data_IF_247228870607
#
_entry.id   IF_247228870607
#
_cell.length_a   1.000
_cell.length_b   1.000
_cell.length_c   1.000
_cell.angle_alpha   90.00
_cell.angle_beta   90.00
_cell.angle_gamma   90.00
#
_symmetry.space_group_name_H-M   'P 1'
#
loop_
_entity.id
_entity.type
_entity.pdbx_description
1 polymer ?
#
# COMPACT_ATOMS: atom_id res chain seq x y z
N UNK A 1 -7.18 5.25 53.37
CA UNK A 1 -5.63 5.44 52.32
C UNK A 1 -5.91 6.72 52.09
N UNK A 2 -4.43 6.94 52.17
CA UNK A 2 -3.66 8.25 52.14
C UNK A 2 -3.49 8.42 50.06
N UNK A 3 -3.81 9.75 49.84
CA UNK A 3 -3.63 10.33 48.56
C UNK A 3 -2.77 10.02 47.31
N UNK A 4 -1.00 9.85 48.52
CA UNK A 4 0.13 9.26 48.18
C UNK A 4 -0.33 7.98 47.44
N UNK A 5 -0.65 6.81 48.42
CA UNK A 5 -0.68 5.89 48.28
C UNK A 5 -1.90 5.11 46.94
N UNK A 6 -2.55 6.40 46.55
CA UNK A 6 -3.61 6.15 45.43
C UNK A 6 -2.87 6.60 44.07
N UNK A 7 -1.71 7.43 44.26
CA UNK A 7 -1.13 7.82 43.23
C UNK A 7 0.27 6.72 42.52
N UNK A 8 0.33 6.04 43.47
CA UNK A 8 1.55 5.08 43.42
C UNK A 8 1.12 3.99 42.76
N UNK A 9 -0.32 3.27 43.19
CA UNK A 9 -0.82 2.48 42.96
C UNK A 9 -1.70 2.98 41.63
N UNK A 10 -1.59 3.96 40.59
CA UNK A 10 -2.18 3.98 39.87
C UNK A 10 -0.88 4.16 38.80
N UNK A 11 -0.07 4.73 39.13
CA UNK A 11 1.46 4.34 38.37
C UNK A 11 1.62 2.72 37.97
N UNK A 12 1.50 2.17 39.00
CA UNK A 12 1.81 0.39 38.88
C UNK A 12 1.03 -0.48 37.87
N UNK A 13 -0.72 0.28 38.25
CA UNK A 13 -1.44 -0.23 37.58
C UNK A 13 -0.87 0.16 35.74
N UNK A 14 -0.74 1.24 35.74
CA UNK A 14 -0.32 2.00 34.57
C UNK A 14 0.78 1.25 33.33
N UNK A 15 1.83 0.92 34.75
CA UNK A 15 2.88 -0.03 34.32
C UNK A 15 2.78 -1.37 33.67
N UNK A 16 1.82 -1.52 34.74
CA UNK A 16 1.45 -3.11 34.13
C UNK A 16 0.70 -3.60 32.89
N UNK A 17 -0.23 -2.81 33.03
CA UNK A 17 -1.38 -2.15 31.84
C UNK A 17 -0.19 -2.19 30.30
N UNK A 18 0.79 -1.10 30.51
CA UNK A 18 1.36 -1.05 28.91
C UNK A 18 2.18 -1.89 28.99
N UNK A 19 3.15 -2.69 30.02
CA UNK A 19 3.95 -3.91 29.97
C UNK A 19 3.07 -4.78 29.20
N UNK A 20 1.76 -4.85 29.46
CA UNK A 20 0.82 -6.31 28.92
C UNK A 20 0.33 -6.08 27.90
N UNK A 21 -0.08 -4.79 27.13
CA UNK A 21 -0.27 -4.76 25.92
C UNK A 21 0.71 -4.58 25.12
N UNK A 22 1.94 -4.05 25.42
CA UNK A 22 3.40 -4.19 24.42
C UNK A 22 3.45 -5.52 24.05
N UNK A 23 3.27 -6.46 25.36
CA UNK A 23 3.23 -7.77 24.97
C UNK A 23 2.58 -8.18 24.25
N UNK A 24 1.45 -8.34 24.12
CA UNK A 24 0.28 -8.50 23.07
C UNK A 24 0.88 -8.06 21.90
N UNK A 25 1.02 -6.85 21.54
CA UNK A 25 1.82 -6.26 20.32
C UNK A 25 2.81 -6.92 19.83
N UNK A 26 4.05 -7.68 20.48
CA UNK A 26 5.05 -8.10 20.32
C UNK A 26 4.39 -9.49 19.78
N UNK A 27 3.60 -9.92 20.29
CA UNK A 27 3.00 -11.53 19.82
C UNK A 27 2.30 -11.04 18.70
N UNK A 28 1.73 -10.05 18.02
CA UNK A 28 1.06 -10.11 16.78
C UNK A 28 -0.61 -9.79 16.99
N UNK A 29 -0.61 -10.01 18.32
CA UNK A 29 -2.00 -9.70 18.39
C UNK A 29 -2.89 -8.03 17.99
N UNK A 30 -2.22 -7.38 17.86
CA UNK A 30 -2.99 -6.08 17.71
C UNK A 30 -2.61 -5.60 16.07
N UNK A 31 -2.16 -6.79 15.39
CA UNK A 31 -1.68 -6.36 14.07
C UNK A 31 -3.10 -5.91 13.48
N UNK A 32 -4.23 -7.21 13.51
CA UNK A 32 -5.29 -6.89 12.74
C UNK A 32 -6.43 -5.83 12.67
N UNK A 33 -6.45 -5.44 14.17
CA UNK A 33 -6.79 -4.03 14.29
C UNK A 33 -6.14 -2.37 13.45
N UNK A 34 -4.79 -2.67 13.68
CA UNK A 34 -4.23 -1.37 13.32
C UNK A 34 -4.16 -1.35 11.44
N UNK A 35 -4.43 -2.64 10.92
CA UNK A 35 -4.74 -2.41 9.67
C UNK A 35 -5.55 -2.20 9.09
N UNK A 36 -6.40 -2.83 9.75
CA UNK A 36 -7.82 -2.32 9.54
C UNK A 36 -8.39 -1.02 9.51
N UNK A 37 -7.93 -0.06 10.67
CA UNK A 37 -7.46 1.36 11.28
C UNK A 37 -6.50 1.95 10.08
N UNK A 38 -5.87 1.51 9.58
CA UNK A 38 -4.71 2.10 8.42
C UNK A 38 -5.82 2.17 7.40
N UNK A 39 -6.46 1.03 7.16
CA UNK A 39 -7.29 1.23 5.99
C UNK A 39 -8.71 1.94 6.05
N UNK A 40 -9.11 2.38 7.04
CA UNK A 40 -10.02 3.30 7.65
C UNK A 40 -9.88 4.49 7.33
N UNK A 41 -8.55 4.94 7.41
CA UNK A 41 -7.48 6.15 7.55
C UNK A 41 -7.31 6.42 6.02
N UNK A 42 -6.65 5.43 5.15
CA UNK A 42 -7.09 5.82 3.86
C UNK A 42 -7.80 6.17 2.74
N UNK A 43 -9.22 5.36 3.38
CA UNK A 43 -10.35 5.39 2.76
C UNK A 43 -10.84 6.61 3.08
N UNK A 44 -10.89 7.61 4.16
CA UNK A 44 -11.53 8.51 4.59
C UNK A 44 -10.52 9.56 4.50
N UNK A 45 -9.15 9.78 4.04
CA UNK A 45 -8.28 10.62 3.92
C UNK A 45 -7.26 10.84 3.00
N UNK A 46 -7.72 10.07 1.55
CA UNK A 46 -6.96 9.62 0.01
C UNK A 46 -7.61 11.57 -0.42
N UNK A 47 -6.86 12.21 -0.65
CA UNK A 47 -6.28 13.10 -1.62
C UNK A 47 -6.44 12.67 -2.90
N UNK A 48 -7.31 12.97 -3.80
CA UNK A 48 -7.25 12.41 -5.24
C UNK A 48 -6.81 13.49 -5.61
N UNK A 49 -5.29 13.04 -6.32
CA UNK A 49 -4.67 13.73 -7.09
C UNK A 49 -4.52 13.13 -8.68
N UNK A 50 -4.19 14.12 -9.48
CA UNK A 50 -4.15 13.84 -10.87
C UNK A 50 -2.98 13.26 -11.29
N UNK A 51 -3.31 12.25 -12.07
CA UNK A 51 -2.17 11.20 -12.62
C UNK A 51 -1.75 11.20 -14.23
N UNK A 52 -0.42 11.03 -14.75
CA UNK A 52 -0.05 10.74 -15.65
C UNK A 52 0.11 9.43 -16.27
N UNK A 53 -0.85 8.80 -15.79
CA UNK A 53 -0.90 7.15 -16.34
C UNK A 53 -2.35 7.32 -16.66
N UNK A 54 -2.57 6.64 -17.72
CA UNK A 54 -3.54 6.33 -18.61
C UNK A 54 -3.63 4.56 -18.58
N UNK A 55 -4.87 3.94 -18.46
CA UNK A 55 -4.98 2.57 -18.48
C UNK A 55 -5.76 2.51 -20.14
N UNK A 56 -5.12 1.44 -20.86
CA UNK A 56 -5.62 0.82 -21.61
C UNK A 56 -6.01 -0.70 -21.46
N UNK A 57 -7.74 -0.57 -20.82
CA UNK A 57 -8.25 -1.72 -20.95
C UNK A 57 -8.53 -3.15 -22.02
N UNK A 58 -8.53 -4.25 -21.49
CA UNK A 58 -8.84 -5.19 -22.17
C UNK A 58 -9.97 -5.85 -21.55
N UNK A 59 -11.30 -5.56 -22.30
CA UNK A 59 -12.83 -5.51 -21.41
C UNK A 59 -13.33 -7.04 -21.84
N UNK A 60 -14.64 -7.25 -21.72
CA UNK A 60 -15.51 -8.31 -21.97
C UNK A 60 -15.89 -8.25 -23.14
N UNK A 61 -15.68 -7.19 -23.46
CA UNK A 61 -16.68 -6.92 -25.41
C UNK A 61 -15.27 -7.17 -26.24
N UNK A 62 -14.23 -6.50 -25.92
CA UNK A 62 -12.56 -7.20 -26.39
C UNK A 62 -12.04 -8.34 -26.83
N UNK A 63 -12.38 -9.36 -25.72
CA UNK A 63 -12.25 -10.68 -25.69
C UNK A 63 -13.59 -11.50 -26.55
N UNK A 64 -14.64 -11.01 -26.34
CA UNK A 64 -15.50 -11.59 -27.15
C UNK A 64 -16.08 -11.43 -28.69
N UNK A 65 -15.32 -10.25 -28.87
CA UNK A 65 -14.53 -9.53 -30.36
C UNK A 65 -13.42 -9.98 -31.14
N UNK A 66 -12.62 -10.72 -30.00
CA UNK A 66 -11.57 -11.26 -30.60
C UNK A 66 -12.14 -13.48 -30.66
N UNK A 67 -12.74 -13.54 -29.83
CA UNK A 67 -13.52 -14.47 -29.99
C UNK A 67 -12.49 -15.79 -29.27
N UNK A 68 -11.66 -15.84 -28.27
CA UNK A 68 -10.63 -15.97 -27.47
C UNK A 68 -10.15 -15.45 -27.01
N UNK A 69 -9.27 -16.13 -25.55
CA UNK A 69 -8.53 -15.82 -24.78
C UNK A 69 -7.52 -16.42 -24.58
N UNK A 70 -5.47 -16.11 -24.45
CA UNK A 70 -5.46 -14.96 -24.83
C UNK A 70 -5.44 -13.96 -26.06
N UNK A 71 -5.68 -12.96 -25.98
CA UNK A 71 -5.66 -11.96 -27.28
C UNK A 71 -4.22 -12.26 -28.58
N UNK A 72 -4.85 -12.28 -29.55
CA UNK A 72 -3.56 -12.46 -30.49
C UNK A 72 -2.78 -12.05 -30.71
N UNK A 73 -1.31 -12.09 -31.01
CA UNK A 73 -0.29 -11.75 -31.07
C UNK A 73 -0.33 -10.01 -32.04
N UNK A 74 -0.95 -10.44 -33.09
CA UNK A 74 -1.18 -9.23 -34.20
C UNK A 74 -2.18 -8.45 -33.81
N UNK A 75 -3.30 -8.69 -32.91
CA UNK A 75 -3.66 -7.70 -32.01
C UNK A 75 -3.51 -6.79 -31.22
N UNK A 76 -2.11 -7.23 -30.16
CA UNK A 76 -1.19 -6.88 -28.98
C UNK A 76 -0.09 -6.15 -30.24
N UNK A 77 0.27 -5.98 -30.78
CA UNK A 77 1.02 -5.51 -31.65
C UNK A 77 0.93 -4.54 -32.20
N UNK A 78 -0.38 -4.31 -32.86
CA UNK A 78 -1.78 -3.41 -33.17
C UNK A 78 -2.15 -2.51 -32.21
N UNK A 79 -2.07 -3.00 -30.89
CA UNK A 79 -2.54 -1.98 -30.12
C UNK A 79 -1.23 -0.92 -29.37
N UNK A 80 -0.38 -1.92 -29.14
CA UNK A 80 1.18 -0.99 -29.23
C UNK A 80 1.23 -0.03 -29.98
N UNK A 81 1.43 -0.59 -31.54
CA UNK A 81 1.81 0.72 -32.39
C UNK A 81 0.80 2.05 -32.55
N UNK A 82 -0.23 1.67 -32.32
CA UNK A 82 -1.45 2.77 -31.85
C UNK A 82 -1.07 3.79 -30.45
N UNK A 83 -0.51 3.06 -29.88
CA UNK A 83 0.15 3.86 -28.53
C UNK A 83 1.50 4.92 -28.99
N UNK A 84 2.27 3.98 -29.26
CA UNK A 84 3.55 4.48 -30.04
C UNK A 84 3.08 5.63 -30.91
N UNK A 85 2.22 5.47 -32.05
CA UNK A 85 2.15 6.63 -33.15
C UNK A 85 1.45 7.63 -32.49
N UNK A 86 0.88 7.50 -30.87
CA UNK A 86 -0.05 8.29 -30.53
C UNK A 86 0.86 9.36 -29.17
N UNK A 87 2.37 9.03 -28.97
CA UNK A 87 3.04 9.42 -28.80
C UNK A 87 3.32 9.15 -27.11
N UNK A 88 2.88 8.41 -26.39
CA UNK A 88 2.72 7.48 -25.33
C UNK A 88 4.52 7.53 -24.68
N UNK A 89 4.48 7.97 -23.73
CA UNK A 89 5.81 8.39 -23.04
C UNK A 89 6.48 7.03 -23.11
N UNK A 90 5.87 6.15 -22.50
CA UNK A 90 5.68 5.07 -21.53
C UNK A 90 4.98 3.73 -21.52
N UNK A 91 5.02 2.68 -22.45
CA UNK A 91 3.66 1.76 -22.16
C UNK A 91 4.43 0.57 -21.76
N UNK A 92 3.24 0.32 -20.87
CA UNK A 92 3.52 -0.88 -19.99
C UNK A 92 2.41 -2.11 -20.42
N UNK A 93 3.36 -3.14 -20.68
CA UNK A 93 2.21 -3.95 -21.33
C UNK A 93 1.78 -5.65 -19.78
N UNK A 94 0.94 -5.34 -19.48
CA UNK A 94 0.81 -6.22 -18.14
C UNK A 94 -0.62 -7.31 -18.50
N UNK A 95 -0.02 -8.14 -19.20
CA UNK A 95 -0.78 -9.22 -19.76
C UNK A 95 0.60 -10.19 -20.26
N UNK A 96 0.70 -11.33 -19.63
CA UNK A 96 1.49 -12.54 -19.44
C UNK A 96 1.49 -13.00 -21.18
N UNK A 97 2.90 -13.25 -21.22
CA UNK A 97 3.34 -13.41 -22.75
C UNK A 97 4.63 -14.33 -23.40
N UNK A 98 4.71 -14.88 -22.71
CA UNK A 98 5.55 -16.23 -22.16
C UNK A 98 5.63 -17.54 -23.83
N UNK A 99 4.29 -17.48 -24.34
CA UNK A 99 3.60 -18.09 -25.20
C UNK A 99 3.92 -17.56 -26.96
N UNK A 100 3.92 -17.53 -28.12
CA UNK A 100 3.46 -17.08 -28.98
C UNK A 100 1.58 -17.51 -29.10
N UNK A 101 1.54 -16.50 -29.28
CA UNK A 101 -0.60 -16.36 -29.53
C UNK A 101 -0.62 -15.79 -31.36
N UNK A 102 -0.71 -16.76 -32.08
CA UNK A 102 -0.78 -16.15 -33.43
C UNK A 102 -2.58 -16.05 -33.65
N UNK A 103 -2.66 -14.79 -34.65
CA UNK A 103 -1.75 -14.70 -35.54
C UNK A 103 -1.01 -13.36 -35.27
N UNK A 104 0.34 -13.03 -36.15
CA UNK A 104 1.42 -11.92 -35.83
C UNK A 104 2.53 -12.04 -34.96
N UNK A 105 2.72 -13.27 -34.38
CA UNK A 105 4.05 -13.66 -33.90
C UNK A 105 5.39 -12.46 -34.26
N UNK A 106 5.54 -12.51 -35.51
CA UNK A 106 6.83 -11.81 -36.35
C UNK A 106 6.31 -10.30 -35.92
N UNK A 107 5.16 -9.89 -36.01
CA UNK A 107 4.51 -8.32 -36.00
C UNK A 107 4.67 -7.88 -34.52
N UNK A 108 4.49 -8.63 -33.48
CA UNK A 108 4.58 -8.24 -31.79
C UNK A 108 6.24 -8.42 -31.81
N UNK A 109 6.99 -9.36 -31.89
CA UNK A 109 8.08 -9.00 -31.40
C UNK A 109 8.73 -8.03 -32.01
N UNK A 110 8.63 -7.69 -33.32
CA UNK A 110 9.59 -6.43 -34.18
C UNK A 110 9.10 -5.42 -33.38
N UNK A 111 7.47 -5.75 -32.97
CA UNK A 111 7.46 -4.06 -32.03
C UNK A 111 7.82 -3.88 -30.88
N UNK A 112 8.17 -5.14 -29.84
CA UNK A 112 8.79 -5.05 -28.86
C UNK A 112 10.11 -4.89 -29.13
N UNK A 113 11.01 -5.32 -30.11
CA UNK A 113 12.62 -5.21 -30.47
C UNK A 113 12.86 -3.56 -30.37
N UNK A 114 12.28 -3.47 -31.90
CA UNK A 114 12.28 -1.96 -32.03
C UNK A 114 11.75 -0.55 -30.93
N UNK A 115 10.76 -0.72 -30.33
CA UNK A 115 10.04 0.42 -29.34
C UNK A 115 10.73 0.04 -28.37
N UNK A 116 11.71 1.06 -27.56
CA UNK A 116 12.12 1.00 -26.34
C UNK A 116 11.53 1.02 -25.26
N UNK A 117 10.13 2.14 -25.69
CA UNK A 117 8.87 2.46 -24.60
C UNK A 117 8.49 1.66 -23.91
N UNK A 118 8.03 0.11 -24.54
CA UNK A 118 7.42 -0.87 -24.20
C UNK A 118 8.04 -1.71 -23.04
N UNK A 119 7.55 -1.39 -22.22
CA UNK A 119 7.91 -2.41 -20.98
C UNK A 119 6.75 -3.69 -20.48
N UNK A 120 7.59 -4.80 -20.90
CA UNK A 120 6.61 -5.79 -20.02
C UNK A 120 6.52 -6.69 -18.78
N UNK A 121 5.67 -7.57 -18.58
CA UNK A 121 6.15 -8.10 -17.37
C UNK A 121 6.08 -9.98 -17.34
N UNK A 122 7.03 -9.94 -16.35
CA UNK A 122 7.48 -11.65 -15.77
C UNK A 122 6.53 -11.84 -14.71
N UNK A 123 6.50 -13.13 -13.82
CA UNK A 123 5.79 -13.45 -12.93
C UNK A 123 7.19 -14.76 -11.88
N UNK A 124 7.56 -14.59 -11.00
CA UNK A 124 8.26 -15.07 -10.23
C UNK A 124 7.52 -16.53 -10.28
N UNK A 125 7.92 -17.49 -9.75
CA UNK A 125 7.69 -18.60 -9.05
C UNK A 125 7.78 -18.77 -7.53
N UNK A 126 6.72 -19.62 -7.24
CA UNK A 126 6.82 -19.91 -5.52
C UNK A 126 6.99 -21.59 -5.32
N UNK A 127 7.34 -21.58 -3.99
CA UNK A 127 7.49 -23.43 -3.90
C UNK A 127 6.62 -24.12 -4.92
N UNK A 128 5.16 -23.84 -4.79
CA UNK A 128 4.11 -24.75 -5.58
C UNK A 128 4.20 -24.82 -7.18
N UNK A 129 4.71 -23.48 -7.54
CA UNK A 129 4.18 -22.75 -9.20
C UNK A 129 5.17 -22.50 -9.39
N UNK A 130 5.28 -22.68 -11.28
CA UNK A 130 6.58 -22.02 -12.30
C UNK A 130 6.35 -20.77 -11.98
N UNK A 131 7.13 -19.90 -11.98
CA UNK A 131 7.28 -18.70 -12.67
C UNK A 131 6.88 -18.58 -14.00
N UNK A 132 6.27 -17.39 -14.58
CA UNK A 132 5.80 -16.91 -15.82
C UNK A 132 6.49 -16.21 -16.53
N UNK A 133 7.28 -16.56 -17.50
CA UNK A 133 8.38 -16.04 -18.24
C UNK A 133 7.97 -14.68 -18.88
N UNK A 134 8.80 -13.91 -19.27
CA UNK A 134 7.97 -12.75 -20.56
C UNK A 134 7.94 -12.86 -21.82
N UNK A 135 8.20 -12.02 -22.45
CA UNK A 135 8.74 -12.37 -24.08
C UNK A 135 9.90 -13.00 -24.33
N UNK A 136 10.40 -13.63 -24.92
CA UNK A 136 11.52 -14.28 -24.98
C UNK A 136 12.49 -12.95 -25.86
N UNK A 137 11.96 -12.24 -27.09
CA UNK A 137 12.66 -11.01 -27.72
C UNK A 137 12.96 -9.83 -26.60
N UNK A 138 12.61 -9.65 -25.28
CA UNK A 138 12.90 -9.39 -24.39
C UNK A 138 13.78 -10.00 -22.94
N UNK A 139 14.24 -10.96 -23.39
CA UNK A 139 14.97 -11.85 -22.15
C UNK A 139 16.19 -10.95 -21.91
N UNK A 140 17.14 -10.84 -22.79
CA UNK A 140 18.43 -10.00 -22.51
C UNK A 140 18.23 -8.88 -22.13
N UNK A 141 16.84 -7.88 -22.10
CA UNK A 141 16.75 -6.04 -21.96
C UNK A 141 16.51 -5.97 -20.51
N UNK A 142 16.64 -4.74 -20.13
CA UNK A 142 16.11 -4.50 -18.62
C UNK A 142 14.44 -3.79 -19.11
N UNK A 143 13.96 -4.31 -20.03
CA UNK A 143 12.37 -4.22 -19.95
C UNK A 143 11.60 -5.03 -19.72
N UNK A 144 11.96 -6.23 -18.90
CA UNK A 144 10.81 -6.84 -18.12
C UNK A 144 10.81 -6.79 -16.51
N UNK A 145 9.70 -6.47 -16.18
CA UNK A 145 9.66 -6.00 -14.84
C UNK A 145 8.30 -7.44 -14.09
N UNK A 146 8.96 -7.72 -12.82
CA UNK A 146 8.20 -8.90 -12.28
C UNK A 146 6.84 -8.22 -11.77
N UNK A 147 5.38 -9.12 -12.37
CA UNK A 147 4.27 -8.73 -11.55
C UNK A 147 3.68 -8.98 -10.23
N UNK A 148 4.43 -9.14 -9.66
CA UNK A 148 3.71 -9.86 -8.35
C UNK A 148 3.48 -8.93 -7.32
N UNK A 149 2.30 -8.79 -6.88
CA UNK A 149 1.77 -7.87 -6.19
C UNK A 149 1.84 -9.28 -4.15
N UNK A 150 2.07 -8.14 -3.25
CA UNK A 150 2.05 -8.93 -2.32
C UNK A 150 0.77 -8.56 -1.01
N UNK A 151 -0.34 -9.97 -1.40
CA UNK A 151 -1.32 -9.74 -0.29
C UNK A 151 -0.41 -10.18 0.98
N UNK A 152 -1.18 -9.41 2.13
CA UNK A 152 -0.64 -9.72 3.47
C UNK A 152 -1.50 -10.45 4.13
N UNK A 153 -1.63 -11.48 5.32
CA UNK A 153 -2.09 -11.97 6.04
C UNK A 153 -3.57 -11.67 6.57
N UNK A 154 -3.71 -10.34 6.47
CA UNK A 154 -5.15 -9.62 6.71
C UNK A 154 -5.77 -9.47 5.63
N UNK A 155 -6.42 -10.37 5.57
CA UNK A 155 -7.59 -10.10 4.15
C UNK A 155 -7.54 -10.09 3.12
N UNK A 156 -5.85 -10.44 2.83
CA UNK A 156 -5.39 -9.96 1.63
C UNK A 156 -5.06 -9.01 0.41
N UNK A 157 -5.53 -7.91 1.64
CA UNK A 157 -5.30 -6.95 1.11
C UNK A 157 -4.13 -6.33 0.47
N UNK A 158 -3.96 -5.41 -0.80
CA UNK A 158 -2.68 -5.11 -1.28
C UNK A 158 -2.14 -3.71 -0.48
N UNK A 159 -1.69 -3.89 0.63
CA UNK A 159 -1.18 -2.62 1.77
C UNK A 159 0.18 -1.83 1.21
N UNK A 160 0.95 -3.09 0.34
CA UNK A 160 2.17 -2.63 0.40
C UNK A 160 2.95 -3.09 -1.26
N UNK A 161 4.10 -2.65 -2.10
CA UNK A 161 4.49 -3.55 -3.23
C UNK A 161 6.06 -3.38 -3.20
N UNK A 162 6.52 -4.45 -3.60
CA UNK A 162 7.68 -4.23 -3.99
C UNK A 162 8.59 -3.52 -4.99
N UNK A 163 9.27 -3.15 -4.91
CA UNK A 163 10.05 -2.61 -6.26
C UNK A 163 11.57 -3.07 -6.54
N UNK A 164 11.85 -3.44 -5.83
CA UNK A 164 13.19 -4.45 -6.14
C UNK A 164 12.91 -5.78 -5.44
N UNK A 165 13.47 -7.45 -5.74
CA UNK A 165 13.25 -8.29 -5.32
C UNK A 165 14.70 -9.05 -5.91
N UNK A 166 15.38 -10.07 -5.00
CA UNK A 166 16.15 -10.79 -5.91
C UNK A 166 15.77 -12.15 -6.30
N UNK A 167 16.53 -12.46 -7.54
CA UNK A 167 15.65 -13.77 -7.87
C UNK A 167 16.94 -14.46 -8.52
N UNK A 168 17.56 -15.73 -7.76
CA UNK A 168 18.38 -16.60 -8.28
C UNK A 168 19.66 -15.76 -7.86
N UNK A 169 19.49 -15.32 -7.08
CA UNK A 169 20.88 -14.27 -7.24
C UNK A 169 21.16 -12.60 -7.68
N UNK A 170 19.55 -12.64 -8.68
CA UNK A 170 19.80 -11.67 -9.44
C UNK A 170 19.18 -10.66 -8.80
N UNK A 171 19.55 -9.21 -8.78
CA UNK A 171 18.03 -7.56 -8.90
C UNK A 171 17.44 -7.90 -9.61
N UNK A 172 16.25 -7.85 -9.23
CA UNK A 172 14.85 -7.79 -10.39
C UNK A 172 14.07 -6.32 -9.50
N UNK A 173 13.69 -5.90 -11.01
CA UNK A 173 12.64 -4.52 -10.27
C UNK A 173 11.44 -5.01 -11.28
N UNK A 174 10.68 -4.64 -10.34
CA UNK A 174 9.41 -4.24 -10.32
C UNK A 174 8.66 -4.12 -11.55
N UNK A 175 7.42 -4.23 -12.28
CA UNK A 175 7.17 -3.91 -13.28
C UNK A 175 6.66 -2.09 -13.39
N UNK A 176 5.79 -2.03 -12.14
CA UNK A 176 5.43 -0.54 -11.66
C UNK A 176 6.91 0.15 -11.52
N UNK A 177 7.83 -0.26 -11.00
CA UNK A 177 9.08 0.57 -10.91
C UNK A 177 10.14 0.86 -12.21
N UNK A 178 9.69 -0.46 -13.20
CA UNK A 178 10.59 -0.14 -14.35
C UNK A 178 9.69 1.01 -15.26
N UNK A 179 8.43 1.00 -15.25
CA UNK A 179 7.36 2.08 -15.65
C UNK A 179 7.55 3.71 -15.04
N UNK A 180 8.09 3.59 -13.57
CA UNK A 180 8.58 5.02 -13.22
C UNK A 180 9.45 5.49 -13.92
N UNK A 181 10.80 4.45 -13.49
CA UNK A 181 11.95 4.66 -13.68
C UNK A 181 12.31 5.16 -15.35
N UNK A 182 11.73 4.45 -16.26
CA UNK A 182 11.39 4.89 -17.56
C UNK A 182 11.10 6.25 -17.75
N UNK A 183 10.20 6.44 -17.14
CA UNK A 183 9.25 8.04 -17.27
C UNK A 183 9.49 9.19 -16.87
N UNK A 184 10.74 8.83 -15.81
CA UNK A 184 11.18 9.84 -14.80
C UNK A 184 13.10 9.92 -15.25
N UNK A 185 13.09 8.77 -15.95
CA UNK A 185 14.93 9.08 -17.33
C UNK A 185 14.39 10.73 -18.59
N UNK A 186 13.83 11.01 -18.59
CA UNK A 186 13.54 12.26 -19.86
C UNK A 186 13.74 13.20 -18.53
N UNK A 187 13.12 13.47 -17.38
CA UNK A 187 13.45 14.47 -16.25
C UNK A 187 15.10 14.37 -16.03
N UNK A 188 15.50 13.29 -16.03
CA UNK A 188 16.91 13.23 -15.48
C UNK A 188 16.81 12.37 -14.49
N UNK A 189 16.16 12.01 -13.55
CA UNK A 189 15.60 11.38 -12.62
C UNK A 189 15.71 10.13 -12.24
N UNK A 190 16.76 9.39 -11.64
CA UNK A 190 17.33 8.19 -11.49
C UNK A 190 17.05 7.79 -10.17
N UNK A 191 16.78 6.42 -9.86
CA UNK A 191 16.79 5.65 -8.59
C UNK A 191 18.24 5.55 -7.84
N UNK A 192 18.58 5.88 -6.88
CA UNK A 192 19.83 5.58 -6.26
C UNK A 192 19.67 5.74 -4.44
N UNK A 193 21.18 5.17 -4.04
CA UNK A 193 20.92 5.34 -2.58
C UNK A 193 20.93 6.73 -2.02
N UNK A 194 20.50 6.56 -1.06
CA UNK A 194 20.04 8.20 -0.17
C UNK A 194 21.87 8.40 0.56
N UNK A 195 21.88 9.78 0.43
CA UNK A 195 22.86 10.33 1.62
C UNK A 195 22.85 10.56 2.85
N UNK A 196 21.77 10.32 3.66
CA UNK A 196 21.35 10.35 5.07
C UNK A 196 21.14 9.42 5.78
N UNK A 197 20.18 8.46 4.45
CA UNK A 197 19.77 7.17 5.52
C UNK A 197 20.59 5.77 5.10
N UNK A 198 20.89 5.42 5.59
CA UNK A 198 21.64 3.90 5.25
C UNK A 198 20.74 3.18 4.87
N UNK A 199 21.55 2.26 3.45
CA UNK A 199 19.65 1.40 3.01
C UNK A 199 18.73 2.08 2.35
N UNK A 200 17.99 3.15 2.53
CA UNK A 200 17.35 3.94 1.91
C UNK A 200 17.11 4.60 0.63
N UNK A 201 16.57 4.08 -0.29
CA UNK A 201 16.72 4.86 -1.49
C UNK A 201 16.38 5.68 -2.05
N UNK A 202 17.09 7.04 -2.05
CA UNK A 202 16.61 8.41 -2.99
C UNK A 202 15.96 8.33 -4.52
N UNK A 203 14.09 8.53 -4.81
CA UNK A 203 13.86 8.95 -6.24
C UNK A 203 13.69 10.44 -6.36
N UNK A 204 14.50 10.88 -6.96
CA UNK A 204 14.56 12.74 -7.14
C UNK A 204 14.27 13.68 -6.43
N UNK A 205 13.43 13.86 -5.58
CA UNK A 205 13.30 15.12 -4.21
C UNK A 205 13.09 14.31 -3.37
N UNK A 206 12.39 13.12 -3.14
CA UNK A 206 11.65 11.96 -2.39
C UNK A 206 12.66 10.55 -1.97
N UNK A 207 13.06 10.91 -0.46
CA UNK A 207 13.23 9.60 0.08
C UNK A 207 12.71 8.59 0.08
N UNK A 208 12.66 7.22 -0.21
CA UNK A 208 11.85 6.22 0.23
C UNK A 208 12.99 4.95 1.42
N UNK A 209 11.75 4.95 2.31
CA UNK A 209 12.26 4.21 3.74
C UNK A 209 11.81 2.49 3.50
N UNK A 210 12.52 1.60 3.64
CA UNK A 210 12.36 0.22 2.81
C UNK A 210 11.52 -0.54 4.15
N UNK A 211 10.36 -1.03 3.95
CA UNK A 211 10.11 -1.92 4.95
C UNK A 211 10.33 -2.54 6.21
N UNK A 212 10.23 -2.65 7.08
CA UNK A 212 11.17 -3.93 7.91
C UNK A 212 9.90 -4.74 8.58
N UNK A 213 10.10 -5.84 9.02
CA UNK A 213 9.50 -6.85 10.08
C UNK A 213 8.49 -6.33 10.75
N UNK A 214 8.77 -5.19 11.54
CA UNK A 214 7.95 -4.88 12.80
C UNK A 214 7.40 -3.33 12.13
N UNK A 215 6.94 -2.76 10.64
CA UNK A 215 6.67 -1.58 10.23
C UNK A 215 4.83 -1.89 10.86
N UNK A 216 5.03 -0.40 11.50
CA UNK A 216 3.72 0.37 11.80
C UNK A 216 2.71 -1.23 12.44
N UNK A 217 1.44 -1.34 11.85
CA UNK A 217 1.02 -2.49 12.32
C UNK A 217 1.30 -4.04 12.19
N UNK A 218 2.37 -3.70 11.12
CA UNK A 218 2.44 -5.42 10.83
C UNK A 218 3.56 -5.49 12.05
N UNK A 219 3.40 -7.00 12.35
CA UNK A 219 4.65 -8.24 13.05
C UNK A 219 4.90 -9.37 11.97
N UNK A 220 6.14 -9.68 12.24
CA UNK A 220 6.98 -10.12 11.53
C UNK A 220 6.39 -10.34 9.99
N UNK A 221 6.30 -9.18 9.39
CA UNK A 221 6.54 -9.06 7.77
C UNK A 221 7.52 -9.85 7.48
N UNK A 222 7.28 -10.37 5.78
CA UNK A 222 8.12 -10.86 5.46
C UNK A 222 8.87 -9.30 4.60
N UNK A 223 9.10 -8.71 4.70
CA UNK A 223 10.42 -7.57 4.56
C UNK A 223 11.63 -7.89 3.47
N UNK A 224 11.68 -9.32 2.68
CA UNK A 224 12.56 -9.41 1.71
C UNK A 224 12.19 -8.22 0.62
N UNK A 225 13.64 -8.46 -0.16
CA UNK A 225 13.49 -6.94 -1.02
C UNK A 225 12.97 -5.85 -0.69
N UNK A 226 12.87 -4.73 -1.59
CA UNK A 226 13.16 -3.51 -0.91
C UNK A 226 11.18 -2.60 -1.15
N UNK A 227 10.80 -2.99 -0.42
CA UNK A 227 9.17 -2.48 -0.49
C UNK A 227 8.74 -1.48 0.50
N UNK A 228 7.86 -0.73 -0.27
CA UNK A 228 7.22 0.39 0.54
C UNK A 228 5.73 0.01 0.62
N UNK A 229 4.79 1.16 1.76
CA UNK A 229 3.36 0.70 1.88
C UNK A 229 3.10 1.85 0.54
N UNK A 230 1.70 1.35 0.10
CA UNK A 230 1.23 1.92 -0.57
C UNK A 230 0.17 3.59 -0.35
N UNK A 231 0.36 4.20 -0.86
CA UNK A 231 -1.00 5.32 -0.53
C UNK A 231 -2.42 5.68 -1.29
N UNK A 232 -2.03 5.29 -1.85
CA UNK A 232 -3.45 4.90 -3.04
C UNK A 232 -4.11 6.91 -3.42
N UNK A 233 -3.68 7.35 -3.53
CA UNK A 233 -3.72 8.63 -3.64
C UNK A 233 -4.21 9.05 -5.00
N UNK A 234 -3.80 8.14 -5.94
CA UNK A 234 -4.46 8.64 -6.87
C UNK A 234 -5.98 8.87 -7.73
N UNK A 235 -6.32 10.01 -8.53
CA UNK A 235 -7.74 9.57 -8.65
C UNK A 235 -8.06 8.64 -9.08
N UNK A 236 -9.14 8.59 -10.05
CA UNK A 236 -9.63 7.64 -11.21
C UNK A 236 -9.22 7.74 -12.18
N UNK A 237 -8.23 7.32 -12.48
CA UNK A 237 -7.38 7.09 -13.83
C UNK A 237 -8.05 7.04 -15.14
N UNK A 238 -7.09 7.58 -16.19
CA UNK A 238 -8.13 8.37 -18.10
C UNK A 238 -8.51 6.81 -17.93
N UNK A 239 -9.39 6.28 -18.40
CA UNK A 239 -9.47 4.79 -19.06
C UNK A 239 -9.93 4.97 -20.13
N UNK A 240 -9.28 4.22 -21.07
CA UNK A 240 -9.52 4.02 -22.64
C UNK A 240 -9.89 1.87 -22.81
N UNK A 241 -10.71 1.78 -23.35
CA UNK A 241 -10.61 -0.02 -23.76
C UNK A 241 -9.86 -0.02 -25.02
N UNK A 242 -9.45 -1.24 -25.63
CA UNK A 242 -8.79 -1.75 -26.53
C UNK A 242 -9.75 -1.82 -27.48
N UNK A 243 -10.48 -1.70 -27.55
CA UNK A 243 -11.34 -1.35 -28.81
C UNK A 243 -11.58 0.09 -29.39
N UNK A 244 -11.79 0.79 -28.87
CA UNK A 244 -11.41 2.47 -29.01
C UNK A 244 -10.44 2.51 -28.87
N UNK A 245 -8.78 2.23 -28.93
CA UNK A 245 -7.56 1.92 -28.92
C UNK A 245 -7.80 1.87 -30.71
N UNK A 246 -7.76 0.45 -31.28
CA UNK A 246 -8.01 -0.10 -32.01
C UNK A 246 -9.02 0.64 -33.45
N UNK A 247 -10.15 0.97 -33.10
CA UNK A 247 -11.20 1.68 -33.61
C UNK A 247 -10.36 3.18 -33.88
N UNK A 248 -9.29 4.06 -33.83
CA UNK A 248 -8.92 4.97 -33.94
C UNK A 248 -9.60 5.79 -33.13
N UNK A 249 -10.28 5.85 -31.95
CA UNK A 249 -11.13 6.91 -31.13
C UNK A 249 -10.14 7.16 -29.74
N UNK A 250 -8.93 6.99 -29.53
CA UNK A 250 -8.43 7.55 -28.35
C UNK A 250 -8.06 9.02 -28.91
N UNK A 251 -8.71 9.90 -28.61
CA UNK A 251 -8.01 11.27 -28.78
C UNK A 251 -6.39 11.22 -28.72
N UNK A 252 -5.76 11.75 -29.09
CA UNK A 252 -4.08 11.37 -29.64
C UNK A 252 -3.88 12.70 -27.87
N UNK A 253 -4.42 13.63 -27.38
CA UNK A 253 -4.45 14.09 -26.49
C UNK A 253 -4.31 13.45 -25.37
N UNK A 254 -5.14 12.31 -25.36
CA UNK A 254 -5.21 11.33 -23.99
C UNK A 254 -4.19 10.24 -23.49
N UNK A 255 -3.44 10.47 -24.70
CA UNK A 255 -2.03 9.75 -24.70
C UNK A 255 -0.87 9.96 -25.08
N UNK A 256 -0.60 11.13 -26.17
CA UNK A 256 0.86 11.70 -25.87
C UNK A 256 1.28 12.34 -24.81
N UNK A 257 2.60 12.13 -24.40
CA UNK A 257 3.56 11.90 -23.13
C UNK A 257 2.82 11.60 -22.09
N UNK A 258 2.08 10.69 -21.73
CA UNK A 258 1.55 9.79 -20.52
C UNK A 258 2.08 8.52 -20.56
N UNK A 259 2.14 7.68 -19.39
CA UNK A 259 2.25 6.25 -19.25
C UNK A 259 1.18 5.46 -19.62
N UNK A 260 1.20 5.25 -20.76
CA UNK A 260 -0.43 3.95 -21.09
C UNK A 260 0.14 2.67 -20.32
N UNK A 261 -0.51 1.95 -19.71
CA UNK A 261 -1.04 0.68 -19.43
C UNK A 261 -1.69 0.25 -19.92
N UNK A 262 -1.70 -1.11 -20.59
CA UNK A 262 -2.26 -2.26 -21.64
C UNK A 262 -2.40 -3.73 -20.66
N UNK A 263 -3.50 -4.29 -20.42
CA UNK A 263 -4.03 -5.04 -19.56
C UNK A 263 -5.32 -5.05 -19.05
N UNK A 264 -5.67 -6.82 -18.36
CA UNK A 264 -7.14 -7.29 -18.82
C UNK A 264 -7.62 -6.26 -17.48
N UNK A 265 -8.75 -6.20 -17.74
CA UNK A 265 -9.68 -5.72 -16.57
C UNK A 265 -11.39 -6.68 -16.99
N UNK A 266 -11.47 -7.44 -17.71
CA UNK A 266 -12.34 -8.79 -18.09
C UNK A 266 -12.84 -9.27 -16.48
N UNK A 267 -13.80 -9.15 -16.20
CA UNK A 267 -14.20 -10.18 -15.10
C UNK A 267 -14.19 -11.72 -14.57
N UNK A 268 -14.51 -11.98 -16.01
CA UNK A 268 -14.03 -12.90 -16.00
C UNK A 268 -12.71 -13.90 -16.03
N UNK A 269 -11.81 -13.17 -15.92
CA UNK A 269 -10.41 -13.19 -15.52
C UNK A 269 -9.71 -13.45 -14.34
N UNK A 270 -10.80 -12.80 -13.34
CA UNK A 270 -10.46 -12.69 -12.07
C UNK A 270 -9.40 -12.54 -11.84
N UNK A 271 -8.46 -11.31 -11.95
CA UNK A 271 -7.68 -10.55 -11.58
C UNK A 271 -7.59 -9.47 -10.73
N UNK A 272 -8.84 -9.66 -9.81
CA UNK A 272 -9.14 -8.60 -9.35
C UNK A 272 -8.76 -8.31 -7.55
N UNK A 273 -8.13 -7.78 -6.79
CA UNK A 273 -7.02 -8.40 -5.49
C UNK A 273 -7.97 -7.42 -4.55
N UNK A 274 -7.98 -7.70 -3.27
CA UNK A 274 -9.09 -6.52 -2.01
C UNK A 274 -7.51 -5.79 -2.04
N UNK A 275 -7.90 -4.80 -1.98
CA UNK A 275 -7.57 -2.99 -1.36
C UNK A 275 -7.68 -2.52 0.12
N UNK A 276 -6.85 -1.93 0.39
CA UNK A 276 -7.55 -1.39 1.31
C UNK A 276 -8.39 0.11 1.36
N UNK A 277 -8.92 0.18 0.41
CA UNK A 277 -9.94 1.28 0.08
C UNK A 277 -11.46 0.72 0.52
N UNK A 278 -11.52 -0.77 0.87
CA UNK A 278 -12.78 -1.34 0.99
C UNK A 278 -13.68 -1.71 -0.37
N UNK A 279 -12.77 -2.65 -1.44
CA UNK A 279 -13.03 -3.04 -2.58
C UNK A 279 -12.26 -4.10 -3.61
N UNK A 280 -11.86 -3.80 -4.15
CA UNK A 280 -11.04 -4.95 -4.79
C UNK A 280 -10.63 -3.78 -6.43
N UNK A 281 -9.56 -4.00 -7.02
CA UNK A 281 -8.90 -3.62 -8.34
C UNK A 281 -8.21 -4.77 -8.57
N UNK A 282 -8.52 -4.21 -10.24
CA UNK A 282 -7.61 -5.43 -11.03
C UNK A 282 -6.06 -5.21 -11.27
N UNK A 283 -5.57 -6.10 -11.15
CA UNK A 283 -3.69 -6.00 -10.84
C UNK A 283 -3.07 -4.86 -11.36
N UNK A 284 -4.03 -4.36 -12.85
CA UNK A 284 -3.21 -3.39 -13.37
C UNK A 284 -3.35 -1.48 -13.00
N UNK A 285 -4.76 -1.94 -12.24
CA UNK A 285 -4.89 -0.84 -11.82
C UNK A 285 -3.96 -0.39 -10.26
N UNK A 286 -3.60 -1.09 -9.46
CA UNK A 286 -2.78 -1.11 -8.08
C UNK A 286 -1.27 -0.83 -9.11
N UNK A 287 -0.87 -1.33 -10.40
CA UNK A 287 0.17 -1.09 -10.38
C UNK A 287 0.41 0.09 -11.11
N UNK A 288 -0.51 0.65 -11.85
CA UNK A 288 -0.88 2.37 -11.72
C UNK A 288 -0.75 3.20 -10.84
N UNK A 289 -1.53 2.71 -9.26
CA UNK A 289 -1.40 3.63 -8.11
C UNK A 289 0.37 3.69 -7.79
N UNK A 290 0.86 2.10 -7.91
CA UNK A 290 1.89 2.38 -7.69
C UNK A 290 3.24 3.26 -8.48
N UNK A 291 2.82 3.29 -10.00
CA UNK A 291 3.58 3.81 -10.83
C UNK A 291 3.17 5.78 -10.12
N UNK A 292 2.21 6.17 -10.04
CA UNK A 292 1.86 7.34 -9.60
C UNK A 292 2.92 7.64 -8.80
N UNK A 293 2.40 7.17 -7.25
CA UNK A 293 3.18 7.27 -6.52
C UNK A 293 4.31 7.33 -6.35
N UNK A 294 5.37 6.71 -6.86
CA UNK A 294 6.53 6.81 -7.21
C UNK A 294 6.96 8.19 -8.12
N UNK A 295 5.88 8.55 -8.96
CA UNK A 295 6.35 9.87 -9.99
C UNK A 295 6.13 11.18 -8.70
N UNK A 296 4.72 11.12 -7.88
CA UNK A 296 4.84 12.06 -6.91
C UNK A 296 5.90 12.35 -5.95
N UNK A 297 6.57 11.44 -5.74
CA UNK A 297 7.44 11.03 -4.43
C UNK A 297 8.75 11.49 -5.31
N UNK A 298 9.44 11.16 -6.62
CA UNK A 298 9.84 11.70 -7.32
C UNK A 298 10.36 12.97 -7.42
N UNK A 299 8.62 13.81 -7.78
CA UNK A 299 9.16 15.16 -8.16
C UNK A 299 8.86 16.12 -6.80
N UNK A 300 8.86 15.35 -5.69
CA UNK A 300 8.48 16.18 -4.38
C UNK A 300 6.95 16.86 -4.08
N UNK A 301 6.34 16.42 -4.97
CA UNK A 301 4.65 16.50 -4.51
C UNK A 301 4.01 15.52 -3.12
N UNK A 302 4.76 14.53 -3.03
CA UNK A 302 4.34 13.91 -2.12
C UNK A 302 5.57 12.98 -1.24
N UNK A 303 5.45 12.81 0.00
CA UNK A 303 6.55 11.88 0.84
C UNK A 303 5.79 10.75 1.34
N UNK A 304 6.94 9.62 1.46
CA UNK A 304 6.01 8.38 2.02
C UNK A 304 5.99 8.85 3.68
N UNK A 305 4.49 8.29 3.73
CA UNK A 305 4.28 8.05 5.36
C UNK A 305 5.56 7.98 6.29
N UNK A 306 5.52 8.78 7.46
CA UNK A 306 6.34 7.74 8.46
C UNK A 306 5.50 7.18 9.73
N UNK A 307 6.33 6.03 10.02
CA UNK A 307 5.67 5.36 10.81
C UNK A 307 6.11 5.61 12.12
N UNK A 308 4.95 5.39 13.13
CA UNK A 308 5.77 5.57 14.78
C UNK A 308 5.71 4.28 14.37
N UNK A 309 7.04 4.00 15.43
CA UNK A 309 7.28 2.69 15.97
C UNK A 309 8.46 2.62 16.56
N UNK A 310 8.51 1.34 17.89
CA UNK A 310 9.76 1.10 18.24
C UNK A 310 9.21 1.81 20.22
N UNK A 311 10.41 2.78 20.29
CA UNK A 311 10.60 3.77 21.54
C UNK A 311 9.23 4.66 21.69
N UNK A 312 9.38 5.03 20.14
CA UNK A 312 8.23 6.31 20.55
C UNK A 312 6.67 5.96 20.67
N UNK A 313 6.40 4.84 20.12
CA UNK A 313 5.13 3.75 20.51
C UNK A 313 4.70 3.13 21.66
N UNK A 314 6.41 2.66 22.62
CA UNK A 314 6.21 2.52 23.25
C UNK A 314 5.57 3.44 24.58
N UNK A 315 6.72 4.69 24.40
CA UNK A 315 6.09 6.18 25.20
C UNK A 315 4.88 6.67 24.91
N UNK A 316 4.20 6.36 23.58
CA UNK A 316 2.35 7.01 23.42
C UNK A 316 1.82 6.09 24.31
N UNK A 317 1.96 4.27 24.51
CA UNK A 317 1.20 3.57 25.15
C UNK A 317 1.21 3.92 26.51
N UNK A 318 2.63 4.11 27.05
CA UNK A 318 3.06 4.60 28.44
C UNK A 318 1.88 5.90 29.11
N UNK A 319 2.07 6.96 28.02
CA UNK A 319 1.01 8.33 28.17
C UNK A 319 -0.21 7.61 28.38
N UNK A 320 -0.79 7.30 27.76
CA UNK A 320 -2.08 6.84 27.12
C UNK A 320 -2.48 6.00 27.95
N UNK A 321 -1.69 4.98 28.76
CA UNK A 321 -2.08 4.12 30.12
C UNK A 321 -1.92 4.72 31.20
N UNK A 322 -1.25 5.64 31.58
CA UNK A 322 -1.08 6.78 32.76
C UNK A 322 -2.29 7.87 32.55
N UNK A 323 -2.25 8.75 31.38
CA UNK A 323 -3.63 9.27 31.00
C UNK A 323 -4.98 8.31 31.74
N UNK A 324 -5.36 7.32 31.43
CA UNK A 324 -6.40 6.26 31.93
C UNK A 324 -6.49 6.12 33.03
N UNK A 325 -5.16 5.79 33.26
CA UNK A 325 -5.69 5.59 34.97
C UNK A 325 -5.96 6.45 36.38
N UNK A 326 -5.09 7.87 35.62
CA UNK A 326 -5.55 9.40 36.62
C UNK A 326 -6.72 10.10 36.71
N UNK A 327 -7.70 8.99 34.96
CA UNK A 327 -9.11 9.17 34.66
C UNK A 327 -9.92 8.59 36.02
N UNK A 328 -9.08 7.62 36.35
CA UNK A 328 -10.01 6.58 37.17
C UNK A 328 -10.05 6.98 38.64
N UNK A 329 -8.95 7.94 39.24
CA UNK A 329 -8.91 8.67 39.95
C UNK A 329 -9.85 9.88 40.58
N UNK A 330 -9.79 10.39 39.40
CA UNK A 330 -11.03 11.36 39.49
C UNK A 330 -12.90 11.06 39.61
N UNK A 331 -12.93 10.45 39.37
CA UNK A 331 -14.54 10.21 39.23
C UNK A 331 -15.08 9.68 40.71
N UNK A 332 -14.22 9.44 41.42
CA UNK A 332 -14.84 9.35 42.86
C UNK A 332 -15.62 10.45 43.89
N UNK A 333 -15.98 11.37 43.32
CA UNK A 333 -16.44 12.75 43.64
C UNK A 333 -18.32 12.37 43.21
N UNK A 334 -18.77 11.61 42.96
CA UNK A 334 -20.20 11.26 42.44
C UNK A 334 -20.52 9.95 42.18
N UNK A 335 -21.16 9.31 43.34
CA UNK A 335 -21.44 8.19 43.22
C UNK A 335 -22.46 7.34 42.22
N UNK A 336 -23.44 7.68 41.36
CA UNK A 336 -24.45 7.79 40.85
C UNK A 336 -24.08 8.27 39.09
N UNK A 337 -23.69 9.51 39.27
CA UNK A 337 -23.25 10.14 38.09
C UNK A 337 -22.14 9.78 37.46
N UNK A 338 -21.30 9.13 38.78
CA UNK A 338 -19.85 8.83 38.40
C UNK A 338 -19.39 7.69 37.06
N UNK A 339 -20.46 6.70 37.68
CA UNK A 339 -20.12 5.05 36.30
C UNK A 339 -20.18 5.72 35.19
N UNK A 340 -22.08 6.67 34.87
CA UNK A 340 -21.74 7.21 33.53
C UNK A 340 -21.34 7.91 32.78
N UNK A 341 -20.88 9.05 33.62
CA UNK A 341 -19.31 10.39 33.54
C UNK A 341 -18.24 9.43 33.46
N UNK A 342 -17.49 8.49 33.82
CA UNK A 342 -16.69 7.42 33.54
C UNK A 342 -16.95 6.58 32.41
N UNK A 343 -18.18 6.45 32.17
CA UNK A 343 -18.08 5.38 30.68
C UNK A 343 -18.15 6.87 29.40
N UNK A 344 -18.76 7.83 29.75
CA UNK A 344 -18.59 8.79 28.55
C UNK A 344 -17.47 9.51 28.49
N UNK A 345 -16.79 9.35 29.51
CA UNK A 345 -15.28 9.53 29.91
C UNK A 345 -14.32 9.01 28.86
N UNK A 346 -14.51 7.77 29.44
CA UNK A 346 -13.91 6.44 28.68
C UNK A 346 -13.95 6.86 26.71
N UNK A 347 -15.40 7.12 26.74
CA UNK A 347 -16.05 6.71 25.22
C UNK A 347 -14.92 8.06 24.75
N UNK A 348 -15.26 8.62 25.09
CA UNK A 348 -14.44 10.44 24.91
C UNK A 348 -13.17 10.14 24.52
N UNK A 349 -11.91 9.39 25.85
CA UNK A 349 -10.69 9.28 25.19
C UNK A 349 -10.92 8.53 23.96
N UNK A 350 -11.52 7.00 23.89
CA UNK A 350 -11.16 6.65 22.59
C UNK A 350 -11.88 7.29 21.67
N UNK A 351 -12.63 8.25 21.60
CA UNK A 351 -12.92 9.08 20.28
C UNK A 351 -11.82 10.16 19.59
N UNK A 352 -11.48 10.65 20.89
CA UNK A 352 -10.07 11.22 20.94
C UNK A 352 -9.16 10.51 20.27
N UNK A 353 -8.71 9.47 20.87
CA UNK A 353 -7.82 8.83 20.31
C UNK A 353 -7.59 8.39 18.80
N UNK A 354 -9.10 7.97 18.27
CA UNK A 354 -9.19 7.79 17.23
C UNK A 354 -9.11 9.15 16.19
N UNK A 355 -9.48 10.49 16.64
CA UNK A 355 -9.63 11.40 15.77
C UNK A 355 -7.69 11.90 15.92
N UNK A 356 -7.16 11.49 16.85
CA UNK A 356 -5.35 12.00 16.79
C UNK A 356 -5.13 11.47 15.93
N UNK A 357 -5.28 9.96 15.53
CA UNK A 357 -4.37 9.02 15.32
C UNK A 357 -4.99 9.00 13.28
N UNK A 358 -6.57 9.60 13.40
CA UNK A 358 -6.56 9.74 12.09
C UNK A 358 -6.02 11.34 11.76
N UNK A 359 -5.58 12.47 12.64
CA UNK A 359 -5.06 13.65 11.86
C UNK A 359 -3.69 13.64 11.96
N UNK A 360 -2.80 12.92 12.52
CA UNK A 360 -1.79 12.13 12.80
C UNK A 360 -1.23 11.68 10.82
N UNK A 361 -2.19 10.77 11.01
CA UNK A 361 -2.54 10.33 9.44
C UNK A 361 -1.96 10.85 8.13
N UNK A 362 -3.22 11.64 8.31
CA UNK A 362 -3.05 13.01 7.05
C UNK A 362 -2.21 14.07 7.31
N UNK A 363 -1.30 14.08 8.72
CA UNK A 363 -0.23 14.94 8.46
C UNK A 363 0.85 14.07 8.05
N UNK A 364 1.07 13.15 7.20
CA UNK A 364 2.12 11.89 7.28
C UNK A 364 2.51 10.83 8.06
N UNK A 365 1.55 10.68 8.99
CA UNK A 365 2.14 10.17 10.37
C UNK A 365 1.42 8.93 10.72
N UNK A 366 1.42 8.11 10.33
CA UNK A 366 0.99 6.45 10.61
C UNK A 366 1.26 6.46 11.98
N UNK A 367 0.05 6.10 12.96
CA UNK A 367 0.28 6.07 14.40
C UNK A 367 -0.51 4.05 14.80
N UNK A 368 -0.22 3.21 14.98
CA UNK A 368 -0.67 2.16 15.62
C UNK A 368 -1.51 1.96 16.36
N UNK A 369 -2.68 2.44 16.45
CA UNK A 369 -3.38 2.81 17.40
C UNK A 369 -4.24 1.70 18.50
N UNK A 370 -4.25 0.99 17.80
CA UNK A 370 -4.42 -0.56 18.85
C UNK A 370 -4.03 -0.53 20.16
N UNK A 371 -2.33 -0.47 20.32
CA UNK A 371 -2.15 -0.52 21.02
C UNK A 371 -2.04 0.44 22.03
N UNK A 372 -1.95 2.28 21.77
CA UNK A 372 -2.82 3.00 22.90
C UNK A 372 -4.35 3.15 23.05
N UNK A 373 -5.49 2.65 22.06
CA UNK A 373 -6.64 2.10 22.31
C UNK A 373 -6.73 0.90 23.72
N UNK A 374 -6.50 -0.09 23.25
CA UNK A 374 -6.05 -1.06 24.52
C UNK A 374 -5.64 -0.63 25.64
N UNK A 375 -4.57 0.19 25.88
CA UNK A 375 -3.84 0.50 26.88
C UNK A 375 -4.92 1.63 27.82
N UNK A 376 -5.94 2.55 26.83
CA UNK A 376 -6.49 3.36 27.36
C UNK A 376 -7.90 2.43 27.80
N UNK A 377 -8.56 1.94 27.25
CA UNK A 377 -9.70 0.98 28.22
C UNK A 377 -9.09 0.19 29.13
N UNK A 378 -7.73 -0.88 29.01
CA UNK A 378 -7.24 -1.34 29.95
C UNK A 378 -7.10 -0.90 31.83
N UNK A 379 -6.29 0.51 31.69
CA UNK A 379 -5.93 1.25 32.80
C UNK A 379 -7.34 1.96 32.99
N UNK A 380 -8.32 2.52 32.48
CA UNK A 380 -9.60 2.92 33.06
C UNK A 380 -10.17 1.77 33.77
N UNK A 381 -10.22 0.48 32.57
CA UNK A 381 -10.92 -0.45 33.73
C UNK A 381 -11.04 -1.31 34.69
N UNK A 382 -8.97 -1.28 34.75
CA UNK A 382 -8.23 -2.09 35.85
C UNK A 382 -8.46 -1.25 36.93
N UNK A 383 -8.13 0.19 37.05
CA UNK A 383 -8.07 0.84 37.98
C UNK A 383 -9.73 0.96 38.70
N UNK A 384 -10.71 1.16 38.27
CA UNK A 384 -11.96 1.18 38.61
C UNK A 384 -12.40 -0.02 39.18
N UNK A 385 -12.48 -1.29 39.03
CA UNK A 385 -12.49 -2.47 39.18
C UNK A 385 -11.78 -2.47 40.51
N UNK A 386 -10.91 -2.13 40.30
CA UNK A 386 -10.48 -1.93 41.88
C UNK A 386 -10.40 -0.86 42.55
N UNK A 387 -11.08 0.26 42.37
CA UNK A 387 -12.12 1.48 43.35
C UNK A 387 -12.87 1.09 43.63
N UNK A 388 -13.90 -0.06 42.56
CA UNK A 388 -14.94 -0.64 43.65
C UNK A 388 -15.05 -1.48 44.25
N UNK A 389 -13.84 -3.16 43.84
CA UNK A 389 -13.77 -4.17 45.14
C UNK A 389 -13.60 -3.28 46.35
N UNK A 390 -12.98 -2.01 46.60
CA UNK A 390 -12.28 -1.73 48.07
C UNK A 390 -13.97 -0.60 48.42
N UNK A 391 -14.99 -0.42 48.17
CA UNK A 391 -15.83 0.04 48.45
C UNK A 391 -16.92 -0.86 48.84
N UNK A 392 -17.53 -1.72 48.20
CA UNK A 392 -17.40 -3.30 48.35
C UNK A 392 -17.10 -3.94 50.02
N UNK A 393 -16.24 -3.81 50.45
CA UNK A 393 -15.73 -4.28 51.30
C UNK A 393 -14.97 -3.63 52.52
#
# INVERSE_FOLDING_TARGET
MGFSRRIVLSIFAALAVAAGVLGLEAEGWLQRPDLLLHDEYLRRGSTVTASDVVLIEVTENDIRAEGHWPLSDRRLAEALQVLVDSGARTIGLDLYRDLPVSPGVEFFEGVLRDESRIIAVKKFGDPNREGIPGPAVLEASSRLGFNDLLPDGVGESIRRTALYMTDQGHLQTSFAMLLAQHALAAEGIHPGPDSEHENWMRLGAGSLPPLSSTHGGYRQLDARGYQIMMDYAAGPFETVSLGEVLGGEPPVAKLRGRIAILGASAKSLRDELPVPLGGRLAGMKIHAHVVDQLLRIARGVSVPRRVLGGWEEACLVLLVSLLGSFLALGSRRRAVLGATSLVLAVLAGLGLLLVAGFAAFQAGVWVPMAAPMLSWLGSAGLLTAWVSSRESA
#
